data_IF_766198591458
#
_entry.id   IF_766198591458
#
_cell.length_a   1.000
_cell.length_b   1.000
_cell.length_c   1.000
_cell.angle_alpha   90.00
_cell.angle_beta   90.00
_cell.angle_gamma   90.00
#
_symmetry.space_group_name_H-M   'P 1'
#
loop_
_entity.id
_entity.type
_entity.pdbx_description
1 polymer ?
#
# COMPACT_ATOMS: atom_id res chain seq x y z
N UNK A 1 -21.55 9.18 4.64
CA UNK A 1 -21.74 8.16 4.83
C UNK A 1 -20.08 7.71 4.95
N UNK A 2 -19.56 7.75 6.48
CA UNK A 2 -18.33 7.44 7.32
C UNK A 2 -18.03 6.62 8.30
N UNK A 3 -18.78 5.48 8.30
CA UNK A 3 -19.27 4.49 8.83
C UNK A 3 -18.10 3.06 9.30
N UNK A 4 -16.95 3.82 8.81
CA UNK A 4 -15.75 2.75 9.24
C UNK A 4 -14.86 3.38 9.27
N UNK A 5 -14.72 5.16 9.90
CA UNK A 5 -13.65 5.49 9.93
C UNK A 5 -13.09 5.56 11.50
N UNK A 6 -13.98 5.00 12.80
CA UNK A 6 -13.79 4.37 13.63
C UNK A 6 -13.50 3.38 13.86
N UNK A 7 -13.65 1.97 13.05
CA UNK A 7 -13.15 0.96 12.98
C UNK A 7 -10.95 1.30 12.74
N UNK A 8 -11.47 1.55 11.33
CA UNK A 8 -10.06 2.03 11.29
C UNK A 8 -8.85 3.17 12.34
N UNK A 9 -9.84 3.77 12.91
CA UNK A 9 -8.93 4.72 14.45
C UNK A 9 -9.24 3.82 14.97
N UNK A 10 -9.95 2.91 15.74
CA UNK A 10 -9.21 2.14 16.52
C UNK A 10 -8.81 1.14 16.69
N UNK A 11 -8.78 0.74 15.59
CA UNK A 11 -7.71 -0.57 15.22
C UNK A 11 -6.04 0.47 15.21
N UNK A 12 -6.16 1.78 14.69
CA UNK A 12 -4.89 2.46 14.75
C UNK A 12 -4.94 3.56 16.33
N UNK A 13 -5.78 2.79 17.18
CA UNK A 13 -6.05 3.68 18.69
C UNK A 13 -5.00 3.34 19.87
N UNK A 14 -4.90 2.05 19.30
CA UNK A 14 -3.99 1.40 20.66
C UNK A 14 -2.26 2.11 20.79
N UNK A 15 -2.37 2.91 22.23
CA UNK A 15 -1.17 3.40 22.58
C UNK A 15 -0.11 3.77 21.60
N UNK A 16 0.15 5.05 21.59
CA UNK A 16 1.23 5.52 20.19
C UNK A 16 2.69 4.67 19.94
N UNK A 17 2.84 3.47 20.07
CA UNK A 17 4.22 2.61 19.93
C UNK A 17 2.94 1.62 19.50
N UNK A 18 2.35 1.07 19.63
CA UNK A 18 1.80 -0.46 19.36
C UNK A 18 0.71 -0.06 17.85
N UNK A 19 0.38 1.25 17.72
CA UNK A 19 -0.68 1.50 16.47
C UNK A 19 0.70 1.37 15.39
N UNK A 20 2.09 1.87 15.69
CA UNK A 20 2.95 2.20 14.07
C UNK A 20 3.22 0.38 14.34
N UNK A 21 3.50 -0.06 14.68
CA UNK A 21 3.75 -1.44 14.90
C UNK A 21 2.54 -2.59 14.18
N UNK A 22 1.57 -2.05 14.87
CA UNK A 22 0.26 -2.53 14.07
C UNK A 22 -0.06 -2.69 12.66
N UNK A 23 0.16 -1.16 12.49
CA UNK A 23 0.04 -0.90 10.91
C UNK A 23 1.24 -1.36 10.33
N UNK A 24 2.56 -1.21 11.04
CA UNK A 24 3.47 -2.05 9.96
C UNK A 24 3.32 -3.84 9.92
N UNK A 25 2.57 -4.66 10.84
CA UNK A 25 2.32 -5.63 11.07
C UNK A 25 1.82 -5.63 9.70
N UNK A 26 0.62 -4.93 9.50
CA UNK A 26 -0.77 -5.34 8.52
C UNK A 26 -0.01 -5.38 7.41
N UNK A 27 1.00 -4.47 7.33
CA UNK A 27 1.76 -4.04 6.09
C UNK A 27 2.42 -5.02 5.52
N UNK A 28 3.29 -5.99 6.28
CA UNK A 28 3.83 -7.01 6.58
C UNK A 28 3.43 -7.96 5.84
N UNK A 29 1.97 -8.39 6.45
CA UNK A 29 1.14 -9.14 6.30
C UNK A 29 0.74 -9.20 4.83
N UNK A 30 0.62 -8.01 4.24
CA UNK A 30 0.32 -7.82 3.28
C UNK A 30 1.68 -7.82 2.00
N UNK A 31 2.76 -7.95 2.30
CA UNK A 31 3.76 -7.77 1.66
C UNK A 31 4.14 -9.16 0.87
N UNK A 32 3.69 -10.49 1.53
CA UNK A 32 4.06 -11.89 1.18
C UNK A 32 3.13 -12.21 0.37
N UNK A 33 1.85 -11.98 0.05
CA UNK A 33 0.89 -11.71 -1.25
C UNK A 33 1.61 -11.17 -1.94
N UNK A 34 1.36 -9.70 -2.10
CA UNK A 34 2.22 -8.84 -3.05
C UNK A 34 2.99 -9.53 -3.49
N UNK A 35 3.73 -9.99 -3.52
CA UNK A 35 5.45 -10.29 -3.45
C UNK A 35 5.20 -11.86 -4.39
N UNK A 36 4.18 -12.80 -4.20
CA UNK A 36 3.83 -13.92 -5.12
C UNK A 36 3.35 -13.67 -6.32
N UNK A 37 1.97 -12.44 -6.02
CA UNK A 37 1.49 -12.32 -6.92
C UNK A 37 2.27 -10.77 -8.51
N UNK A 38 2.92 -10.65 -7.82
CA UNK A 38 3.98 -9.73 -8.80
C UNK A 38 4.91 -10.49 -9.46
N UNK A 39 5.60 -11.77 -8.28
CA UNK A 39 6.65 -12.54 -9.07
C UNK A 39 6.01 -13.64 -9.64
N UNK A 40 4.75 -14.05 -10.20
CA UNK A 40 4.44 -14.80 -11.01
C UNK A 40 4.02 -14.10 -12.28
N UNK A 41 3.41 -12.62 -12.37
CA UNK A 41 2.88 -11.98 -13.48
C UNK A 41 4.48 -11.69 -14.06
N UNK A 42 5.50 -11.54 -13.51
CA UNK A 42 6.79 -10.80 -13.79
C UNK A 42 7.05 -12.32 -14.60
N UNK A 43 7.12 -13.30 -13.94
CA UNK A 43 7.54 -14.90 -14.70
C UNK A 43 6.54 -14.91 -16.20
N UNK A 44 5.36 -14.69 -15.92
CA UNK A 44 4.39 -14.83 -16.91
C UNK A 44 4.83 -13.92 -18.14
N UNK A 45 5.39 -12.67 -18.09
CA UNK A 45 5.95 -11.37 -18.86
C UNK A 45 7.42 -11.90 -19.77
N UNK A 46 7.73 -13.47 -19.02
CA UNK A 46 9.62 -13.20 -19.49
C UNK A 46 10.75 -12.45 -18.58
N UNK A 47 10.04 -11.66 -17.03
CA UNK A 47 11.01 -10.95 -16.51
C UNK A 47 11.49 -11.68 -15.23
N UNK A 48 12.68 -11.30 -14.73
CA UNK A 48 13.22 -11.98 -13.50
C UNK A 48 12.07 -11.36 -11.67
N UNK A 49 11.61 -12.69 -11.98
CA UNK A 49 10.70 -12.60 -10.58
C UNK A 49 11.78 -12.07 -9.49
N UNK A 50 12.86 -12.31 -8.94
CA UNK A 50 13.34 -11.74 -7.88
C UNK A 50 13.21 -10.41 -7.77
N UNK A 51 13.18 -9.58 -8.42
CA UNK A 51 12.44 -7.88 -8.17
C UNK A 51 11.36 -8.26 -7.76
N UNK A 52 10.16 -9.22 -7.51
CA UNK A 52 9.35 -8.97 -6.89
C UNK A 52 9.47 -8.54 -5.19
N UNK A 53 10.39 -9.07 -5.03
CA UNK A 53 10.23 -8.85 -3.46
C UNK A 53 10.67 -7.42 -2.72
N UNK A 54 11.28 -7.12 -3.11
CA UNK A 54 12.17 -5.78 -3.52
C UNK A 54 10.85 -4.46 -3.86
N UNK A 55 10.65 -5.11 -4.91
CA UNK A 55 9.52 -4.28 -5.05
C UNK A 55 8.26 -4.01 -4.32
N UNK A 56 7.62 -5.32 -3.57
CA UNK A 56 6.68 -5.40 -2.59
C UNK A 56 6.83 -4.70 -1.75
N UNK A 57 7.89 -4.76 -1.15
CA UNK A 57 8.72 -3.75 0.47
C UNK A 57 7.80 -2.44 -0.47
N UNK A 58 9.00 -1.88 -1.60
CA UNK A 58 8.66 -0.39 -1.96
C UNK A 58 7.17 0.42 -2.28
N UNK A 59 6.54 -0.67 -2.92
CA UNK A 59 4.81 -0.37 -2.82
C UNK A 59 4.31 -0.42 -1.18
N UNK A 60 4.18 -1.53 -1.00
CA UNK A 60 3.97 -1.25 0.98
C UNK A 60 4.48 -0.32 1.85
N UNK A 61 5.64 0.22 1.33
CA UNK A 61 6.36 1.48 2.33
C UNK A 61 5.50 2.50 1.56
N UNK A 62 5.54 2.65 0.71
CA UNK A 62 4.66 3.81 -0.05
C UNK A 62 3.17 4.17 0.47
N UNK A 63 2.91 2.54 0.51
CA UNK A 63 1.06 3.09 0.40
C UNK A 63 0.87 3.20 2.17
N UNK A 64 2.10 2.86 2.91
CA UNK A 64 2.10 3.18 4.62
C UNK A 64 2.05 4.56 4.86
N UNK A 65 3.24 5.59 4.07
CA UNK A 65 3.03 6.77 4.36
C UNK A 65 2.23 7.56 3.54
N UNK A 66 1.86 6.89 2.35
CA UNK A 66 0.92 8.00 2.32
C UNK A 66 -0.25 7.73 3.23
N UNK A 67 -0.70 6.85 4.06
CA UNK A 67 -1.99 6.52 4.82
C UNK A 67 -1.12 7.05 5.93
N UNK A 68 -0.11 7.51 6.46
CA UNK A 68 0.06 8.30 7.59
C UNK A 68 0.13 9.93 7.20
N UNK A 69 0.08 10.16 5.92
CA UNK A 69 0.05 11.82 5.24
C UNK A 69 -1.24 11.99 5.44
N UNK A 70 -2.22 10.91 4.77
CA UNK A 70 -3.89 10.98 4.90
C UNK A 70 -4.71 11.73 6.00
N UNK A 71 -4.15 10.73 7.26
CA UNK A 71 -4.65 11.05 8.17
C UNK A 71 -4.78 12.57 8.96
N UNK A 72 -3.59 13.15 8.58
CA UNK A 72 -3.37 14.33 8.95
C UNK A 72 -4.49 15.78 7.66
N UNK A 73 -4.99 14.87 7.30
CA UNK A 73 -5.87 16.07 6.04
C UNK A 73 -7.26 15.71 6.08
N UNK A 74 -8.06 16.32 6.95
CA UNK A 74 -9.48 15.99 7.48
C UNK A 74 -10.24 17.01 6.34
N UNK A 75 -9.85 17.41 5.66
CA UNK A 75 -10.68 17.76 3.96
C UNK A 75 -10.54 16.50 3.15
N UNK A 76 -9.80 16.04 2.47
CA UNK A 76 -9.78 14.93 1.85
C UNK A 76 -10.32 13.76 1.90
N UNK A 77 -11.09 13.50 0.85
CA UNK A 77 -12.09 11.76 0.70
C UNK A 77 -10.93 11.41 0.64
N UNK A 78 -11.29 9.84 0.84
CA UNK A 78 -10.48 8.46 1.01
C UNK A 78 -10.46 8.21 -0.62
N UNK A 79 -11.41 8.24 -1.42
CA UNK A 79 -12.09 7.67 -2.48
C UNK A 79 -10.32 8.92 -3.17
N UNK A 80 -10.39 10.12 -2.86
CA UNK A 80 -9.76 10.63 -3.92
C UNK A 80 -8.09 10.22 -4.15
N UNK A 81 -7.58 10.14 -2.30
CA UNK A 81 -6.10 9.71 -2.48
C UNK A 81 -6.69 8.14 -3.12
N UNK A 82 -7.15 7.31 -2.95
CA UNK A 82 -6.81 5.81 -3.24
C UNK A 82 -7.08 6.03 -4.54
N UNK A 83 -7.57 6.53 -5.56
CA UNK A 83 -7.76 7.38 -7.03
C UNK A 83 -6.49 7.47 -7.70
N UNK A 84 -5.76 8.63 -7.28
CA UNK A 84 -4.61 9.18 -6.96
C UNK A 84 -3.67 8.45 -7.08
N UNK A 85 -3.64 7.73 -6.45
CA UNK A 85 -2.59 5.80 -5.80
C UNK A 85 -2.30 5.08 -6.44
N UNK A 86 -3.65 4.65 -6.90
CA UNK A 86 -4.33 3.85 -8.57
C UNK A 86 -3.46 4.39 -9.80
N UNK A 87 -3.66 5.43 -9.85
CA UNK A 87 -3.22 5.97 -11.30
C UNK A 87 -1.43 5.67 -10.84
N UNK A 88 -0.78 6.13 -10.06
CA UNK A 88 0.47 6.41 -9.80
C UNK A 88 1.44 5.18 -9.99
N UNK A 89 0.49 4.03 -9.10
CA UNK A 89 1.10 2.72 -9.43
C UNK A 89 0.47 2.16 -11.11
N UNK A 90 -0.31 2.17 -11.53
CA UNK A 90 -0.73 1.54 -12.79
C UNK A 90 0.69 2.21 -13.98
N UNK A 91 0.86 3.48 -13.68
CA UNK A 91 1.77 4.39 -14.82
C UNK A 91 3.08 3.73 -14.40
N UNK A 92 3.04 3.42 -13.10
CA UNK A 92 4.70 2.96 -12.86
C UNK A 92 4.97 1.51 -13.45
N UNK A 93 3.88 0.84 -13.55
CA UNK A 93 3.76 -0.72 -13.40
C UNK A 93 3.98 -0.90 -15.19
N UNK A 94 3.50 -0.21 -16.13
CA UNK A 94 3.16 -0.19 -17.25
C UNK A 94 4.96 0.26 -17.99
N UNK A 95 5.56 0.62 -17.25
CA UNK A 95 7.03 1.12 -17.78
C UNK A 95 6.57 2.05 -18.59
N UNK A 96 7.90 2.72 -19.54
CA UNK A 96 8.22 3.46 -20.04
C UNK A 96 7.28 2.82 -22.05
N UNK A 97 6.64 3.53 -22.52
CA UNK A 97 6.04 3.06 -23.67
C UNK A 97 7.48 3.07 -24.54
N UNK A 98 7.57 2.54 -24.84
CA UNK A 98 8.32 2.41 -26.36
C UNK A 98 7.94 2.55 -27.65
#
# INVERSE_FOLDING_TARGET
MAEHRELFLYVTGGNTEQTAIGRLSLAERSTTPLAKTLAFWRKSQGHDPKVAEAWSFGIVGMLQMISVWWITQPERAVDEVASQISDLMWNGLQGPRK
#
